data_IF_719586972823
#
_entry.id   IF_719586972823
#
_cell.length_a   1.000
_cell.length_b   1.000
_cell.length_c   1.000
_cell.angle_alpha   90.00
_cell.angle_beta   90.00
_cell.angle_gamma   90.00
#
_symmetry.space_group_name_H-M   'P 1'
#
loop_
_entity.id
_entity.type
_entity.pdbx_description
1 polymer ?
#
# COMPACT_ATOMS: atom_id res chain seq x y z
N UNK A 1 -3.92 -29.31 -7.77
CA UNK A 1 -3.75 -28.24 -8.93
C UNK A 1 -2.51 -27.14 -8.47
N UNK A 2 -1.92 -26.80 -9.40
CA UNK A 2 -0.98 -25.73 -9.05
C UNK A 2 -1.46 -24.16 -8.01
N UNK A 3 -2.65 -24.40 -7.91
CA UNK A 3 -3.49 -23.45 -6.08
C UNK A 3 -3.16 -24.06 -5.23
N UNK A 4 -2.86 -25.65 -5.02
CA UNK A 4 -2.96 -25.87 -3.77
C UNK A 4 -1.20 -25.97 -3.01
N UNK A 5 -0.19 -25.92 -4.39
CA UNK A 5 0.93 -25.90 -4.15
C UNK A 5 1.40 -24.31 -3.52
N UNK A 6 0.26 -23.54 -4.10
CA UNK A 6 1.07 -22.32 -3.85
C UNK A 6 0.26 -21.90 -2.40
N UNK A 7 -1.00 -22.07 -1.90
CA UNK A 7 -0.98 -22.07 -0.74
C UNK A 7 -0.42 -23.21 0.28
N UNK A 8 -0.49 -24.36 -0.12
CA UNK A 8 0.11 -25.24 0.82
C UNK A 8 1.81 -25.29 1.42
N UNK A 9 2.87 -24.82 0.25
CA UNK A 9 4.15 -24.52 0.25
C UNK A 9 4.32 -23.22 1.13
N UNK A 10 4.88 -23.30 2.38
CA UNK A 10 5.54 -22.32 3.07
C UNK A 10 5.97 -20.99 2.17
N UNK A 11 6.84 -21.10 1.17
CA UNK A 11 6.77 -20.03 0.10
C UNK A 11 6.26 -19.43 -0.69
N UNK A 12 4.87 -19.98 -0.93
CA UNK A 12 3.76 -19.29 -1.47
C UNK A 12 2.96 -18.58 -0.44
N UNK A 13 2.29 -18.24 0.91
CA UNK A 13 1.99 -17.71 1.59
C UNK A 13 3.02 -16.72 2.22
N UNK A 14 4.31 -16.77 2.47
CA UNK A 14 4.91 -15.63 2.93
C UNK A 14 5.07 -14.73 1.34
N UNK A 15 5.30 -15.14 0.62
CA UNK A 15 5.23 -14.68 -0.75
C UNK A 15 3.74 -13.31 -0.99
N UNK A 16 2.82 -14.36 -0.66
CA UNK A 16 1.39 -13.80 -0.77
C UNK A 16 1.25 -12.78 0.17
N UNK A 17 1.89 -13.20 1.60
CA UNK A 17 2.05 -11.75 2.87
C UNK A 17 3.14 -10.55 2.31
N UNK A 18 3.77 -10.91 1.83
CA UNK A 18 5.13 -10.06 1.39
C UNK A 18 3.93 -9.01 0.64
N UNK A 19 3.38 -9.65 -1.15
CA UNK A 19 2.60 -8.77 -2.07
C UNK A 19 1.30 -7.89 -1.20
N UNK A 20 0.87 -8.60 -0.43
CA UNK A 20 -0.50 -7.99 0.22
C UNK A 20 0.08 -6.84 1.48
N UNK A 21 1.00 -6.91 2.05
CA UNK A 21 2.12 -6.05 2.84
C UNK A 21 2.35 -4.66 1.63
N UNK A 22 2.98 -4.93 0.58
CA UNK A 22 3.70 -4.04 0.01
C UNK A 22 2.29 -2.93 -0.88
N UNK A 23 1.44 -4.00 -0.78
CA UNK A 23 -0.11 -3.40 -1.87
C UNK A 23 -0.42 -2.24 -0.47
N UNK A 24 -0.69 -2.83 0.66
CA UNK A 24 -1.22 -2.10 1.87
C UNK A 24 -0.26 -0.67 2.34
N UNK A 25 0.88 -1.26 1.87
CA UNK A 25 2.08 0.47 2.31
C UNK A 25 1.60 1.14 1.12
N UNK A 26 1.69 0.59 -0.04
CA UNK A 26 1.72 1.49 -1.33
C UNK A 26 0.60 2.48 -1.11
N UNK A 27 -0.48 1.91 -1.33
CA UNK A 27 -1.99 2.82 -0.47
C UNK A 27 -1.82 3.30 0.78
N UNK A 28 -1.46 2.93 1.73
CA UNK A 28 -1.18 4.07 2.89
C UNK A 28 -0.31 4.71 2.61
N UNK A 29 0.61 5.20 1.76
CA UNK A 29 1.72 6.11 0.73
C UNK A 29 1.00 7.10 0.64
N UNK A 30 0.04 6.21 -0.58
CA UNK A 30 -0.71 7.68 -1.43
C UNK A 30 -1.69 7.97 -0.56
N UNK A 31 -2.63 7.23 0.34
CA UNK A 31 -3.63 8.31 1.51
C UNK A 31 -2.58 8.98 2.40
N UNK A 32 -1.57 9.19 2.35
CA UNK A 32 -0.92 9.52 3.61
C UNK A 32 -0.63 11.09 2.48
N UNK A 33 0.38 10.43 1.49
CA UNK A 33 0.81 11.55 0.65
C UNK A 33 -0.12 12.81 0.18
N UNK A 34 -1.71 11.75 0.05
CA UNK A 34 -2.49 12.79 -0.73
C UNK A 34 -3.29 13.91 0.75
N UNK A 35 -3.35 13.10 1.90
CA UNK A 35 -3.57 13.80 3.24
C UNK A 35 -2.59 15.26 3.30
N UNK A 36 -1.01 14.72 3.34
CA UNK A 36 -0.35 15.91 3.36
C UNK A 36 -0.36 16.59 2.53
N UNK A 37 -0.60 16.80 0.79
CA UNK A 37 -0.82 17.85 -0.01
C UNK A 37 -1.66 18.29 0.40
N UNK A 38 -2.70 18.01 0.41
CA UNK A 38 -3.97 18.57 1.05
C UNK A 38 -4.25 19.61 2.13
N UNK A 39 -3.16 19.18 3.17
CA UNK A 39 -2.38 20.39 3.60
C UNK A 39 -1.35 21.63 3.36
N UNK A 40 -0.45 21.09 2.22
CA UNK A 40 0.38 22.03 1.63
C UNK A 40 -0.45 22.73 0.34
N UNK A 41 -1.71 22.47 0.05
CA UNK A 41 -2.10 22.76 -1.01
C UNK A 41 -3.15 23.99 0.08
N UNK A 42 -3.74 23.58 0.76
CA UNK A 42 -4.85 24.69 2.06
C UNK A 42 -3.50 26.03 2.85
N UNK A 43 -2.39 25.30 2.55
CA UNK A 43 -1.86 26.57 2.97
C UNK A 43 -1.32 27.60 2.15
N UNK A 44 -1.08 26.89 0.61
CA UNK A 44 -0.74 28.10 -0.25
C UNK A 44 -1.62 28.43 -0.95
N UNK A 45 -2.71 27.83 -0.88
CA UNK A 45 -4.56 28.93 -1.19
C UNK A 45 -4.42 29.87 -0.16
N UNK A 46 -4.13 29.93 1.05
CA UNK A 46 -4.80 30.40 2.12
C UNK A 46 -3.31 32.30 1.90
N UNK A 47 -2.10 32.03 1.38
CA UNK A 47 -1.65 32.88 1.60
C UNK A 47 -1.05 33.86 0.17
N UNK A 48 -2.33 33.58 -0.47
CA UNK A 48 -2.18 34.73 -1.82
C UNK A 48 -3.59 35.69 -1.48
#
# INVERSE_FOLDING_TARGET
>A
MAWDLLISSDIGLLSLFTIGFILVMAVYLVRFAKRHIAEDEQKAKLGQ
#
